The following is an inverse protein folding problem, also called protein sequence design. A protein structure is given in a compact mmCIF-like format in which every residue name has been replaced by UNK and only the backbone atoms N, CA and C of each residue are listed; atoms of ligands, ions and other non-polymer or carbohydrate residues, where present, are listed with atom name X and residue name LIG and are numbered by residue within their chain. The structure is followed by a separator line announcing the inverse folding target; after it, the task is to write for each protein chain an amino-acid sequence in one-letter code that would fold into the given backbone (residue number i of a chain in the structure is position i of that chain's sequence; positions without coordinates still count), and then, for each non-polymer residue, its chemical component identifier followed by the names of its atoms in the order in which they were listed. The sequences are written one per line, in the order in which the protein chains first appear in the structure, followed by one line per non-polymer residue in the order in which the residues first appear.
data_IF_005839696552
#
_entry.id   IF_005839696552
#
_cell.length_a   1.000
_cell.length_b   1.000
_cell.length_c   1.000
_cell.angle_alpha   90.00
_cell.angle_beta   90.00
_cell.angle_gamma   90.00
#
_symmetry.space_group_name_H-M   'P 1'
#
loop_
_entity.id
_entity.type
_entity.pdbx_description
1 polymer ?
#
# COMPACT_ATOMS: atom_id res chain seq x y z
N UNK A 1 7.85 -2.28 -24.00
CA UNK A 1 6.99 -0.59 -23.75
C UNK A 1 6.03 -0.53 -23.36
N UNK A 2 5.92 -0.29 -22.18
CA UNK A 2 4.27 0.63 -21.58
C UNK A 2 3.43 1.56 -22.76
N UNK A 3 1.92 1.06 -22.90
CA UNK A 3 1.56 2.37 -23.96
C UNK A 3 1.54 3.67 -23.31
N UNK A 4 2.19 4.66 -23.72
CA UNK A 4 1.82 6.28 -23.56
C UNK A 4 0.20 6.12 -23.34
N UNK A 5 -0.32 5.97 -22.59
CA UNK A 5 -1.68 7.02 -22.42
C UNK A 5 -1.72 7.94 -22.38
N UNK A 6 -2.58 8.78 -23.10
CA UNK A 6 -2.41 10.35 -23.49
C UNK A 6 -2.17 11.22 -22.15
N UNK A 7 -0.70 11.83 -21.65
CA UNK A 7 -0.64 12.43 -20.68
C UNK A 7 -1.25 13.72 -20.73
N UNK A 8 -2.50 13.51 -19.71
CA UNK A 8 -2.88 14.34 -18.93
C UNK A 8 -1.80 14.80 -18.30
N UNK A 9 -1.15 16.12 -18.56
CA UNK A 9 -0.32 17.43 -18.37
C UNK A 9 -1.00 17.55 -16.74
N UNK A 10 -0.43 17.18 -15.29
CA UNK A 10 -1.20 17.53 -14.45
C UNK A 10 -0.12 18.55 -14.05
N UNK A 11 -0.58 19.69 -13.25
CA UNK A 11 -0.15 20.54 -12.83
C UNK A 11 1.45 20.59 -12.08
N UNK A 12 2.65 21.20 -12.16
CA UNK A 12 3.76 20.75 -11.46
C UNK A 12 3.79 19.79 -10.05
N UNK A 13 2.56 20.77 -9.35
CA UNK A 13 2.65 20.42 -7.63
C UNK A 13 1.70 18.96 -7.80
N UNK A 14 0.92 18.58 -9.06
CA UNK A 14 0.25 17.29 -8.87
C UNK A 14 0.61 16.30 -8.81
N UNK A 15 2.07 16.21 -10.22
CA UNK A 15 2.78 15.77 -10.72
C UNK A 15 3.99 15.21 -9.56
N UNK A 16 4.43 15.68 -8.48
CA UNK A 16 5.24 15.69 -7.56
C UNK A 16 4.85 14.89 -5.77
N UNK A 17 3.62 15.45 -6.14
CA UNK A 17 2.58 14.69 -4.48
C UNK A 17 2.10 13.40 -5.08
N UNK A 18 1.98 13.06 -6.33
CA UNK A 18 1.96 11.42 -6.95
C UNK A 18 0.97 10.94 -6.21
N UNK A 19 -0.63 11.76 -6.25
CA UNK A 19 -1.88 11.34 -6.32
C UNK A 19 -2.49 10.21 -6.36
N UNK A 20 -1.52 9.55 -7.79
CA UNK A 20 -2.16 7.88 -8.03
C UNK A 20 -1.73 6.63 -6.88
N UNK A 21 -1.15 7.33 -6.10
CA UNK A 21 -0.30 6.50 -4.88
C UNK A 21 -1.43 6.41 -3.34
N UNK A 22 -1.76 7.15 -3.49
CA UNK A 22 -3.03 7.74 -2.56
C UNK A 22 -3.82 7.20 -1.98
N UNK A 23 -4.39 6.62 -2.90
CA UNK A 23 -5.91 6.15 -2.91
C UNK A 23 -5.98 4.47 -1.72
N UNK A 24 -4.72 3.90 -2.95
CA UNK A 24 -4.58 2.79 -2.29
C UNK A 24 -3.93 2.65 -0.61
N UNK A 25 -3.05 3.93 -0.34
CA UNK A 25 -2.87 4.26 1.15
C UNK A 25 -3.85 4.18 1.76
N UNK A 26 -5.36 4.80 1.48
CA UNK A 26 -6.35 5.20 1.94
C UNK A 26 -7.44 4.34 2.01
N UNK A 27 -7.76 3.61 1.33
CA UNK A 27 -8.39 2.14 1.24
C UNK A 27 -7.59 1.06 2.66
N UNK A 28 -6.16 1.04 2.55
CA UNK A 28 -5.70 0.51 3.75
C UNK A 28 -5.86 1.17 4.67
N UNK A 29 -5.90 2.63 5.11
CA UNK A 29 -6.71 3.18 6.05
C UNK A 29 -8.48 3.29 6.47
N UNK A 30 -8.67 2.73 5.73
CA UNK A 30 -9.87 2.60 5.66
C UNK A 30 -10.42 0.86 6.21
N UNK A 31 -9.80 0.30 6.13
CA UNK A 31 -9.73 -1.36 6.15
C UNK A 31 -9.03 -1.41 7.44
N UNK A 32 -8.14 -0.72 7.72
CA UNK A 32 -7.39 -0.22 9.25
C UNK A 32 -8.62 -0.23 10.59
N UNK A 33 -9.52 0.74 10.32
CA UNK A 33 -10.57 1.35 10.43
C UNK A 33 -11.79 0.16 11.02
N UNK A 34 -12.00 -0.11 9.64
CA UNK A 34 -12.88 -1.22 9.46
C UNK A 34 -13.20 -2.39 11.00
N UNK A 35 -11.64 -2.87 10.90
CA UNK A 35 -11.17 -3.73 11.73
C UNK A 35 -11.12 -3.77 13.33
N UNK A 36 -11.76 -2.49 13.28
CA UNK A 36 -11.76 -2.27 14.86
C UNK A 36 -13.13 -1.67 15.35
N UNK A 37 -13.68 -2.51 16.25
CA UNK A 37 -14.37 -1.90 17.27
C UNK A 37 -15.49 -0.63 17.09
N UNK A 38 -14.73 0.41 17.06
CA UNK A 38 -14.80 1.77 16.86
C UNK A 38 -15.11 1.94 15.16
N UNK A 39 -15.59 1.04 14.27
CA UNK A 39 -16.12 1.13 13.01
C UNK A 39 -17.78 0.99 13.32
N UNK A 40 -18.31 2.05 12.75
CA UNK A 40 -18.31 3.20 11.94
C UNK A 40 -18.04 4.14 12.44
N UNK A 41 -16.94 4.99 12.64
CA UNK A 41 -16.54 6.60 12.64
C UNK A 41 -17.42 7.87 12.21
N UNK A 42 -17.72 8.56 13.02
CA UNK A 42 -18.34 9.72 12.66
C UNK A 42 -17.61 10.63 11.18
N UNK A 43 -18.36 11.52 10.59
CA UNK A 43 -17.93 11.90 9.57
C UNK A 43 -16.92 12.91 9.80
N UNK A 44 -17.03 14.46 10.60
CA UNK A 44 -15.50 14.69 10.66
C UNK A 44 -14.69 13.91 10.85
N UNK A 45 -14.49 13.02 12.13
CA UNK A 45 -13.38 12.05 12.20
C UNK A 45 -12.62 11.34 10.88
N UNK A 46 -13.65 10.66 10.17
CA UNK A 46 -13.73 9.80 8.79
C UNK A 46 -12.66 10.58 7.62
N UNK A 47 -13.48 12.18 7.64
CA UNK A 47 -12.48 13.12 6.92
C UNK A 47 -11.32 13.54 7.29
N UNK A 48 -11.27 14.03 8.49
CA UNK A 48 -10.15 14.20 9.26
C UNK A 48 -8.81 13.67 9.14
N UNK A 49 -9.52 12.10 9.14
CA UNK A 49 -7.97 10.85 9.35
C UNK A 49 -7.56 10.72 7.57
N UNK A 50 -8.53 10.75 6.66
CA UNK A 50 -8.66 10.41 5.02
C UNK A 50 -8.27 11.52 5.04
N UNK A 51 -8.34 13.31 4.82
CA UNK A 51 -7.88 14.07 4.28
C UNK A 51 -6.24 14.22 5.20
N UNK A 52 -5.96 13.93 6.40
CA UNK A 52 -4.48 14.06 6.91
C UNK A 52 -3.35 13.18 6.48
N UNK A 53 -4.15 11.67 6.48
CA UNK A 53 -3.64 10.48 5.52
C UNK A 53 -3.27 11.24 3.88
N UNK A 54 -4.06 11.61 3.44
CA UNK A 54 -4.00 12.42 1.84
C UNK A 54 -2.80 13.55 2.10
N UNK A 55 -2.87 14.23 2.84
CA UNK A 55 -2.11 15.95 3.13
C UNK A 55 -0.45 14.92 3.31
N UNK A 56 -0.51 13.65 4.28
CA UNK A 56 0.68 13.73 4.58
C UNK A 56 1.93 12.53 3.49
N UNK A 57 0.77 11.87 2.97
CA UNK A 57 1.21 10.86 1.41
C UNK A 57 1.64 12.29 0.29
N UNK A 58 1.35 12.92 0.04
CA UNK A 58 1.43 13.83 -0.54
C UNK A 58 2.72 14.33 -1.01
N UNK A 59 2.98 15.13 1.12
CA UNK A 59 4.08 15.55 1.73
C UNK A 59 5.19 14.62 1.22
N UNK A 60 4.82 13.34 1.31
CA UNK A 60 5.97 12.24 1.74
C UNK A 60 6.10 12.26 -0.61
N UNK A 61 5.25 12.11 -0.80
CA UNK A 61 5.85 12.09 -2.41
C UNK A 61 6.52 13.29 -2.96
N UNK A 62 6.19 14.35 -2.78
CA UNK A 62 6.91 15.79 -2.96
C UNK A 62 8.42 15.96 -1.82
N UNK A 63 8.73 14.99 -0.69
CA UNK A 63 9.91 14.73 -0.61
C UNK A 63 10.79 13.78 -1.08
N UNK A 64 10.19 12.52 -1.34
CA UNK A 64 10.72 11.65 -2.44
C UNK A 64 11.44 12.17 -3.54
N UNK A 65 10.43 13.08 -4.38
CA UNK A 65 11.05 13.76 -5.81
C UNK A 65 11.81 14.23 -5.41
N UNK A 66 12.11 15.39 -4.29
CA UNK A 66 13.36 16.63 -4.20
C UNK A 66 14.34 15.89 -4.17
N UNK A 67 14.62 14.82 -3.00
CA UNK A 67 15.57 13.88 -2.76
C UNK A 67 16.26 13.23 -3.95
N UNK A 68 15.10 12.69 -4.59
CA UNK A 68 15.62 11.61 -5.87
C UNK A 68 15.92 12.70 -7.10
N UNK A 69 15.94 13.64 -7.16
CA UNK A 69 15.87 15.02 -8.18
C UNK A 69 17.00 14.96 -9.16
N UNK A 70 18.30 14.68 -8.92
CA UNK A 70 19.29 14.57 -9.83
C UNK A 70 19.34 12.94 -10.43
N UNK A 71 18.82 11.96 -9.61
CA UNK A 71 18.55 10.67 -10.23
C UNK A 71 17.60 10.81 -11.35
N UNK A 72 16.37 10.79 -11.11
CA UNK A 72 15.32 11.50 -11.86
C UNK A 72 15.70 11.90 -13.14
N UNK A 73 16.43 13.48 -12.37
CA UNK A 73 17.31 13.86 -14.26
C UNK A 73 18.35 13.08 -15.36
N UNK A 74 18.26 11.87 -14.27
CA UNK A 74 19.96 10.76 -15.38
C UNK A 74 18.37 9.69 -15.81
N UNK A 75 17.44 9.66 -15.55
CA UNK A 75 16.71 8.78 -16.34
C UNK A 75 15.77 9.31 -17.66
N UNK A 76 15.88 8.51 -18.30
CA UNK A 76 14.67 8.96 -19.47
C UNK A 76 13.31 9.03 -19.57
N UNK A 77 12.77 7.95 -18.32
CA UNK A 77 11.43 8.11 -18.16
C UNK A 77 10.69 9.23 -17.54
N UNK A 78 11.86 9.99 -16.47
CA UNK A 78 11.77 10.81 -14.95
C UNK A 78 12.02 12.01 -15.58
N UNK A 79 13.23 12.18 -16.38
CA UNK A 79 13.90 13.73 -16.51
C UNK A 79 12.94 14.75 -17.33
N UNK A 80 11.85 14.32 -17.68
CA UNK A 80 10.67 15.32 -18.39
C UNK A 80 10.10 15.98 -16.55
N UNK A 81 10.16 15.41 -15.95
CA UNK A 81 9.34 15.14 -14.62
C UNK A 81 9.38 17.35 -14.17
N UNK A 82 8.56 17.50 -13.29
CA UNK A 82 8.28 18.79 -12.93
C UNK A 82 9.76 19.25 -12.22
N UNK A 83 10.42 18.77 -11.18
CA UNK A 83 11.58 19.05 -10.37
C UNK A 83 12.56 18.67 -11.13
N UNK A 84 13.00 17.91 -12.15
CA UNK A 84 14.01 17.84 -12.74
C UNK A 84 14.59 18.34 -13.92
N UNK A 85 12.91 19.30 -14.51
CA UNK A 85 13.02 19.51 -15.65
C UNK A 85 12.96 21.17 -15.03
N UNK A 86 12.74 21.60 -13.84
CA UNK A 86 13.15 22.83 -13.77
C UNK A 86 11.49 23.79 -13.29
N UNK A 87 10.26 23.05 -13.64
CA UNK A 87 9.00 23.27 -13.81
C UNK A 87 8.63 23.75 -12.54
N UNK A 88 9.22 23.10 -11.39
CA UNK A 88 8.65 23.82 -10.21
C UNK A 88 10.28 23.49 -9.45
N UNK A 89 10.03 25.06 -8.63
CA UNK A 89 11.64 25.45 -7.93
C UNK A 89 11.87 24.13 -6.45
N UNK A 90 13.11 23.90 -5.92
CA UNK A 90 12.86 23.01 -5.70
C UNK A 90 12.73 23.44 -4.21
N UNK A 91 13.37 24.90 -3.87
CA UNK A 91 12.95 25.71 -2.56
C UNK A 91 11.32 25.48 -1.88
N UNK A 92 10.40 25.64 -3.22
CA UNK A 92 8.98 26.11 -3.38
C UNK A 92 8.56 24.38 -3.07
N UNK A 93 8.73 23.89 -3.38
CA UNK A 93 8.44 21.86 -3.27
C UNK A 93 8.63 21.73 -1.99
N UNK A 94 10.09 22.05 -1.30
CA UNK A 94 10.27 21.70 0.09
C UNK A 94 9.10 22.43 1.04
N UNK A 95 8.66 23.23 0.82
CA UNK A 95 8.01 24.70 1.71
C UNK A 95 6.75 24.38 2.04
N UNK A 96 6.21 23.45 0.90
CA UNK A 96 4.83 22.86 0.48
C UNK A 96 4.95 21.88 1.22
N UNK A 97 5.83 21.20 0.73
CA UNK A 97 5.88 19.67 1.65
C UNK A 97 5.83 19.75 3.32
N UNK A 98 6.29 20.48 4.18
CA UNK A 98 6.50 21.25 4.70
C UNK A 98 5.11 21.53 5.46
N UNK A 99 4.57 22.63 4.70
CA UNK A 99 3.49 22.95 4.97
C UNK A 99 1.94 21.98 4.75
N UNK A 100 2.52 20.91 3.87
CA UNK A 100 1.37 19.47 3.91
C UNK A 100 1.44 18.72 5.39
N UNK A 101 2.82 18.86 5.58
CA UNK A 101 2.97 17.78 6.81
C UNK A 101 2.39 18.35 8.13
N UNK A 102 2.33 19.74 8.25
CA UNK A 102 2.12 20.74 9.91
C UNK A 102 0.61 21.02 9.08
N UNK A 103 -0.12 20.92 8.39
CA UNK A 103 -1.56 20.70 8.50
C UNK A 103 -1.93 19.23 8.25
N UNK A 104 -1.50 18.19 7.54
CA UNK A 104 -1.79 16.96 8.06
C UNK A 104 -1.76 16.24 9.34
N UNK A 105 -0.71 17.04 10.59
CA UNK A 105 -0.54 16.62 11.62
C UNK A 105 -1.79 17.52 12.30
N UNK A 106 -1.59 18.89 12.57
CA UNK A 106 -3.17 19.42 13.19
C UNK A 106 -4.24 19.21 12.42
N UNK A 107 -4.66 18.34 11.53
CA UNK A 107 -5.59 17.78 11.06
C UNK A 107 -6.00 16.52 12.11
N UNK A 108 -4.66 16.24 12.08
CA UNK A 108 -4.64 14.55 12.99
C UNK A 108 -4.95 14.65 14.93
N UNK A 109 -4.40 15.63 15.08
CA UNK A 109 -4.24 16.03 16.55
C UNK A 109 -5.64 16.17 16.88
N UNK A 110 -5.45 17.20 15.92
CA UNK A 110 -7.39 18.15 16.13
C UNK A 110 -8.42 17.45 15.87
N UNK A 111 -8.72 16.72 14.86
CA UNK A 111 -9.77 15.66 14.76
C UNK A 111 -9.91 14.40 15.02
N UNK A 112 -8.77 13.87 15.48
CA UNK A 112 -8.51 12.41 15.66
C UNK A 112 -7.93 11.88 16.77
N UNK A 113 -6.45 11.97 16.84
CA UNK A 113 -5.81 11.52 18.02
C UNK A 113 -4.48 11.63 17.58
N UNK A 114 -3.59 12.17 18.77
CA UNK A 114 -2.06 12.11 18.56
C UNK A 114 -1.04 10.76 17.90
N UNK A 115 -2.05 9.90 18.60
CA UNK A 115 -1.41 8.55 18.19
C UNK A 115 -1.34 8.08 16.24
N UNK A 116 -2.46 8.60 15.72
CA UNK A 116 -2.84 8.74 14.95
C UNK A 116 -1.92 9.68 13.74
N UNK A 117 -1.48 10.63 14.37
CA UNK A 117 -0.91 11.55 13.68
C UNK A 117 0.70 11.37 13.90
N UNK A 118 1.00 10.68 15.15
CA UNK A 118 2.51 10.20 15.16
C UNK A 118 2.93 8.87 14.33
N UNK A 119 1.77 8.13 14.41
CA UNK A 119 1.97 7.08 12.78
C UNK A 119 1.78 7.80 11.23
N UNK A 120 1.03 8.71 11.14
CA UNK A 120 1.36 8.89 10.01
C UNK A 120 2.29 10.22 9.83
N UNK A 121 3.25 10.62 10.39
CA UNK A 121 4.31 11.01 10.64
C UNK A 121 5.86 9.94 10.29
N UNK A 122 5.31 8.85 11.02
CA UNK A 122 6.09 7.64 11.33
C UNK A 122 6.10 7.36 9.72
N UNK A 123 5.28 7.34 9.19
CA UNK A 123 4.93 6.61 7.92
C UNK A 123 5.50 7.69 6.63
N UNK A 124 5.63 8.85 6.78
CA UNK A 124 5.96 10.35 6.07
C UNK A 124 7.96 9.94 6.05
N UNK A 125 8.11 9.36 7.11
CA UNK A 125 9.65 9.66 7.73
C UNK A 125 10.16 8.35 7.42
N UNK A 126 9.30 7.01 7.50
CA UNK A 126 9.73 5.82 7.15
C UNK A 126 10.52 5.63 5.46
N UNK A 127 9.20 6.58 4.66
CA UNK A 127 9.61 6.24 3.30
C UNK A 127 10.55 7.63 2.74
N UNK A 128 10.58 8.60 3.13
CA UNK A 128 11.45 9.46 2.65
C UNK A 128 12.96 9.35 3.20
N UNK A 129 13.44 8.66 4.80
CA UNK A 129 14.44 8.45 5.23
C UNK A 129 14.69 7.40 5.14
N UNK A 130 13.95 6.40 5.54
CA UNK A 130 14.55 4.66 5.77
C UNK A 130 14.40 3.99 4.47
N UNK A 131 13.22 4.47 3.48
CA UNK A 131 13.44 3.66 2.31
C UNK A 131 14.06 4.57 1.17
N UNK A 132 13.39 5.77 0.93
CA UNK A 132 14.27 6.49 -0.34
C UNK A 132 15.92 6.90 -0.11
N UNK A 133 16.34 7.52 1.35
CA UNK A 133 17.84 8.01 1.22
C UNK A 133 18.26 6.81 1.52
N UNK A 134 18.08 6.00 2.68
CA UNK A 134 19.02 4.81 3.48
C UNK A 134 18.82 3.42 2.27
N UNK A 135 18.12 3.21 2.44
CA UNK A 135 17.59 1.72 1.61
C UNK A 135 17.93 1.41 0.27
N UNK A 136 17.21 2.26 -0.77
CA UNK A 136 16.70 2.19 -1.96
C UNK A 136 18.13 2.12 -2.94
N UNK A 137 18.81 2.95 -2.11
CA UNK A 137 20.37 3.09 -2.58
C UNK A 137 21.15 2.38 -2.41
N UNK A 138 21.21 1.46 -1.49
CA UNK A 138 22.23 0.12 -0.71
C UNK A 138 22.00 -0.57 -0.58
N UNK A 139 20.96 -1.41 -0.95
CA UNK A 139 20.56 -2.54 -0.89
C UNK A 139 19.21 -3.48 -1.53
N UNK A 140 19.28 -4.80 -1.76
CA UNK A 140 18.12 -5.19 -2.86
C UNK A 140 16.92 -5.61 -1.54
N UNK A 141 17.25 -5.61 -0.37
CA UNK A 141 16.07 -5.79 0.69
C UNK A 141 15.10 -4.47 0.76
N UNK A 142 15.64 -3.39 -0.13
CA UNK A 142 15.01 -2.30 0.17
C UNK A 142 13.67 -1.99 0.26
N UNK A 143 12.76 -2.93 -0.78
CA UNK A 143 11.23 -3.21 -0.65
C UNK A 143 11.04 -3.92 0.53
N UNK A 144 11.56 -5.22 0.81
CA UNK A 144 11.15 -5.91 2.41
C UNK A 144 11.20 -4.89 3.04
N UNK A 145 12.29 -3.56 3.38
CA UNK A 145 12.57 -3.52 4.93
C UNK A 145 11.69 -1.69 4.63
N UNK A 146 11.71 -1.14 3.15
CA UNK A 146 11.33 -0.10 3.29
C UNK A 146 9.74 -0.25 2.71
N UNK A 147 9.53 -1.65 2.73
CA UNK A 147 7.70 -1.69 2.70
C UNK A 147 6.77 -0.95 3.79
N UNK A 148 7.71 -0.75 5.25
CA UNK A 148 7.06 -0.45 6.46
C UNK A 148 6.11 0.54 6.13
N UNK A 149 6.67 1.98 5.75
CA UNK A 149 5.76 3.28 5.02
C UNK A 149 4.90 3.01 4.28
N UNK A 150 4.73 1.77 3.52
CA UNK A 150 3.21 1.43 2.75
C UNK A 150 2.29 0.75 3.72
N UNK A 151 2.65 -0.18 4.76
CA UNK A 151 1.94 -0.97 5.75
C UNK A 151 1.99 0.16 7.16
N UNK A 152 2.30 0.99 7.18
CA UNK A 152 1.35 1.93 8.10
C UNK A 152 0.45 2.90 8.01
N UNK A 153 -0.42 2.67 6.77
CA UNK A 153 -1.69 3.79 6.67
C UNK A 153 -2.76 2.57 7.27
N UNK A 154 -2.94 1.30 7.64
CA UNK A 154 -3.98 0.39 8.04
C UNK A 154 -3.66 0.86 10.01
N UNK A 155 -2.35 1.12 10.76
CA UNK A 155 -2.58 1.55 11.89
C UNK A 155 -2.52 2.71 12.14
N UNK A 156 -2.76 3.72 11.13
CA UNK A 156 -3.12 4.64 11.61
C UNK A 156 -4.79 4.67 11.15
N UNK A 157 -5.51 4.34 10.57
CA UNK A 157 -7.06 3.67 10.57
C UNK A 157 -7.55 3.40 11.85
N UNK A 158 -6.56 2.38 12.40
CA UNK A 158 -6.99 1.45 13.86
C UNK A 158 -7.15 2.64 14.93
N UNK A 159 -5.95 3.42 14.89
CA UNK A 159 -6.05 4.50 15.66
C UNK A 159 -6.92 5.31 15.78
N UNK A 160 -7.24 6.06 14.31
CA UNK A 160 -7.94 7.05 14.27
C UNK A 160 -9.50 6.54 15.04
N UNK A 161 -9.89 5.04 15.05
CA UNK A 161 -11.20 4.48 14.82
C UNK A 161 -11.28 4.34 16.85
N UNK A 162 -10.02 3.78 16.85
CA UNK A 162 -10.30 3.69 18.68
C UNK A 162 -9.46 4.05 19.50
N UNK A 163 -8.34 4.67 18.94
CA UNK A 163 -7.09 5.33 19.66
C UNK A 163 -5.66 4.38 20.42
N UNK A 164 -6.25 3.54 19.55
CA UNK A 164 -5.06 2.08 19.95
C UNK A 164 -5.12 1.47 18.87
N UNK A 165 -3.95 0.43 18.24
CA UNK A 165 -4.37 -0.36 17.26
C UNK A 165 -4.47 -1.66 17.27
N UNK A 166 -4.73 -2.34 18.19
CA UNK A 166 -4.97 -3.49 18.32
C UNK A 166 -4.32 -4.76 17.37
N UNK A 167 -5.20 -5.67 17.18
CA UNK A 167 -4.53 -7.03 17.03
C UNK A 167 -4.84 -6.93 15.38
N UNK A 168 -5.94 -6.78 15.04
CA UNK A 168 -6.83 -6.46 13.29
C UNK A 168 -5.89 -5.20 12.83
N UNK A 169 -5.49 -4.43 13.46
CA UNK A 169 -4.55 -3.27 12.98
C UNK A 169 -3.51 -3.60 12.34
N UNK A 170 -2.65 -4.56 13.36
CA UNK A 170 -1.15 -4.92 13.12
C UNK A 170 -1.33 -6.36 12.03
N UNK A 171 -2.28 -7.22 12.37
CA UNK A 171 -2.86 -8.21 11.13
C UNK A 171 -2.51 -7.26 9.74
N UNK A 172 -3.00 -6.67 9.31
CA UNK A 172 -3.35 -5.86 8.01
C UNK A 172 -2.36 -4.78 7.43
N UNK A 173 -1.56 -4.48 8.25
CA UNK A 173 -0.03 -3.94 8.44
C UNK A 173 0.90 -4.96 7.96
N UNK A 174 0.92 -6.43 8.95
CA UNK A 174 1.86 -7.39 8.43
C UNK A 174 1.51 -7.87 6.88
N UNK A 175 0.05 -7.80 6.24
CA UNK A 175 -0.38 -8.25 5.28
C UNK A 175 -0.02 -6.98 4.39
N UNK A 176 -0.13 -6.30 4.54
CA UNK A 176 0.65 -5.04 3.49
C UNK A 176 2.34 -5.93 3.51
N UNK A 177 3.16 -5.38 4.57
CA UNK A 177 4.50 -5.99 4.24
C UNK A 177 4.76 -7.07 3.53
N UNK A 178 4.05 -8.36 3.63
CA UNK A 178 4.32 -9.43 3.17
C UNK A 178 3.80 -9.40 1.57
N UNK A 179 2.33 -8.64 1.15
CA UNK A 179 2.07 -8.25 0.30
C UNK A 179 3.09 -7.60 -0.59
N UNK A 180 3.80 -6.19 -0.70
CA UNK A 180 4.62 -5.60 -0.64
C UNK A 180 5.43 -6.34 -1.87
N UNK A 181 6.53 -7.04 -1.14
CA UNK A 181 7.84 -7.70 -2.64
C UNK A 181 6.82 -7.90 -3.23
N UNK A 182 5.82 -9.58 -3.68
CA UNK A 182 5.29 -9.51 -4.82
C UNK A 182 4.94 -9.02 -5.18
N UNK A 183 4.43 -7.59 -5.08
CA UNK A 183 3.89 -6.72 -5.84
C UNK A 183 4.37 -5.69 -6.43
N UNK A 184 5.79 -5.47 -5.80
CA UNK A 184 6.66 -4.24 -5.98
C UNK A 184 8.02 -4.68 -6.79
N UNK A 185 7.89 -6.54 -6.65
CA UNK A 185 9.35 -6.75 -7.59
C UNK A 185 8.95 -6.94 -8.49
N UNK A 186 7.14 -7.43 -8.92
CA UNK A 186 6.86 -7.72 -10.35
C UNK A 186 6.83 -6.19 -10.96
N UNK A 187 7.07 -5.09 -10.69
CA UNK A 187 7.07 -3.94 -10.96
C UNK A 187 8.86 -3.88 -11.40
N UNK A 188 9.59 -4.40 -10.68
CA UNK A 188 10.80 -3.70 -10.86
C UNK A 188 11.30 -4.90 -11.65
N UNK A 189 10.67 -6.14 -12.16
CA UNK A 189 11.29 -6.65 -13.43
C UNK A 189 10.99 -6.42 -14.68
N UNK A 190 9.58 -5.22 -14.69
CA UNK A 190 9.40 -4.62 -15.91
C UNK A 190 10.39 -3.25 -16.15
N UNK A 191 11.24 -2.47 -14.91
CA UNK A 191 11.70 -1.35 -15.18
C UNK A 191 13.36 -2.21 -14.47
N UNK A 192 13.52 -2.78 -15.16
CA UNK A 192 14.80 -3.89 -14.23
C UNK A 192 16.19 -3.01 -14.94
N UNK A 193 16.14 -2.64 -16.20
CA UNK A 193 17.22 -1.88 -17.12
C UNK A 193 16.88 -0.08 -16.62
N UNK A 194 15.70 0.09 -16.45
CA UNK A 194 15.85 1.38 -15.90
C UNK A 194 16.61 2.05 -14.40
N UNK A 195 16.35 0.60 -13.68
CA UNK A 195 17.06 0.73 -12.37
C UNK A 195 18.90 0.23 -12.66
N UNK A 196 18.99 -0.37 -13.61
CA UNK A 196 20.37 -0.77 -13.92
C UNK A 196 21.08 0.16 -14.22
N UNK A 197 20.61 1.11 -15.08
CA UNK A 197 21.21 2.33 -15.78
C UNK A 197 21.65 3.59 -14.58
N UNK A 198 21.36 3.46 -13.76
CA UNK A 198 21.43 4.36 -12.45
C UNK A 198 21.98 4.06 -11.00
N UNK A 199 22.25 2.28 -11.73
CA UNK A 199 22.84 1.75 -10.46
C UNK A 199 22.36 1.33 -9.00
N UNK A 200 21.04 1.61 -9.08
CA UNK A 200 19.87 0.60 -8.12
C UNK A 200 19.92 -0.73 -7.63
N UNK A 201 20.41 -1.03 -6.82
CA UNK A 201 20.47 -2.51 -6.24
C UNK A 201 19.16 -3.03 -6.30
N UNK A 202 17.99 -3.18 -7.44
CA UNK A 202 16.78 -3.94 -7.21
C UNK A 202 17.31 -5.33 -6.99
N UNK A 203 16.39 -6.35 -6.62
CA UNK A 203 16.09 -7.64 -6.47
C UNK A 203 16.46 -8.18 -7.98
N UNK A 204 15.74 -7.74 -9.05
CA UNK A 204 15.96 -8.26 -10.63
C UNK A 204 16.96 -8.17 -11.16
N UNK A 205 17.97 -6.55 -10.43
CA UNK A 205 19.29 -6.31 -11.00
C UNK A 205 20.27 -6.69 -10.46
N UNK A 206 19.93 -7.43 -9.19
CA UNK A 206 21.29 -8.37 -8.37
C UNK A 206 21.26 -9.64 -8.59
N UNK A 207 19.96 -10.11 -8.64
CA UNK A 207 20.32 -11.90 -8.60
C UNK A 207 18.89 -12.01 -9.94
N UNK A 208 18.76 -11.04 -10.76
CA UNK A 208 18.43 -11.82 -11.85
C UNK A 208 16.58 -11.98 -11.59
N UNK A 209 16.08 -12.51 -13.01
CA UNK A 209 14.39 -12.68 -13.24
C UNK A 209 14.01 -13.86 -11.81
N UNK A 210 14.90 -14.69 -12.62
CA UNK A 210 14.31 -16.08 -11.81
C UNK A 210 14.50 -16.28 -10.52
N UNK A 211 15.39 -15.59 -9.87
CA UNK A 211 15.63 -15.66 -8.20
C UNK A 211 14.34 -14.39 -8.04
N UNK A 212 13.94 -13.48 -8.66
CA UNK A 212 12.76 -12.26 -8.74
C UNK A 212 11.35 -13.17 -8.55
N UNK A 213 11.27 -14.26 -9.46
CA UNK A 213 10.03 -14.36 -9.49
C UNK A 213 10.10 -15.60 -8.19
N UNK A 214 10.96 -16.65 -8.01
CA UNK A 214 10.71 -17.37 -6.74
C UNK A 214 10.81 -16.93 -5.64
N UNK A 215 10.93 -15.44 -5.73
CA UNK A 215 10.70 -14.53 -4.48
C UNK A 215 9.46 -14.23 -4.59
N UNK A 216 8.55 -13.44 -5.56
CA UNK A 216 7.03 -13.09 -6.14
C UNK A 216 6.91 -14.31 -5.55
N UNK A 217 6.63 -15.61 -6.00
CA UNK A 217 6.32 -17.03 -5.29
C UNK A 217 5.87 -17.00 -3.72
N UNK A 218 7.04 -16.97 -3.45
CA UNK A 218 7.10 -17.21 -1.78
C UNK A 218 6.30 -16.30 -1.35
N UNK A 219 6.09 -14.96 -1.25
CA UNK A 219 5.30 -14.13 -0.99
C UNK A 219 4.24 -13.43 -1.05
N UNK A 220 3.51 -14.28 -2.33
CA UNK A 220 2.32 -14.79 -2.99
C UNK A 220 1.76 -15.43 -2.24
N UNK A 221 2.18 -16.57 -2.02
CA UNK A 221 1.78 -17.71 -1.46
C UNK A 221 1.48 -17.27 0.60
N UNK A 222 2.88 -16.57 0.88
CA UNK A 222 2.44 -15.75 1.91
C UNK A 222 1.43 -14.93 2.42
N UNK A 223 1.34 -14.03 1.34
CA UNK A 223 0.23 -13.28 1.05
C UNK A 223 -1.42 -14.22 1.36
N UNK A 224 -1.53 -14.75 0.30
CA UNK A 224 -2.62 -15.39 0.61
C UNK A 224 -2.74 -16.21 2.17
N UNK A 225 -1.88 -16.74 2.50
CA UNK A 225 -2.09 -17.63 4.16
C UNK A 225 -2.70 -16.24 4.76
N UNK A 226 -1.89 -15.01 4.86
CA UNK A 226 -1.99 -14.09 6.18
C UNK A 226 -3.42 -13.32 5.54
N UNK A 227 -3.84 -13.41 4.32
CA UNK A 227 -4.86 -12.77 4.27
C UNK A 227 -5.86 -13.79 4.95
N UNK A 228 -6.00 -15.03 5.09
CA UNK A 228 -6.78 -16.03 5.04
C UNK A 228 -6.85 -15.83 6.67
N UNK A 229 -6.06 -15.31 7.86
CA UNK A 229 -6.80 -15.09 8.94
C UNK A 229 -7.14 -13.76 8.99
N UNK A 230 -7.68 -12.66 8.27
CA UNK A 230 -8.80 -11.77 8.48
C UNK A 230 -10.01 -12.12 8.46
N UNK A 231 -10.32 -13.65 8.85
CA UNK A 231 -11.52 -14.60 9.36
C UNK A 231 -11.76 -14.04 10.41
N UNK A 232 -10.47 -13.93 11.27
CA UNK A 232 -10.46 -14.05 12.83
C UNK A 232 -9.97 -12.40 13.14
N UNK A 233 -9.23 -11.86 12.15
CA UNK A 233 -8.79 -10.21 12.76
C UNK A 233 -10.28 -9.65 12.86
N UNK A 234 -11.07 -9.75 12.13
CA UNK A 234 -12.28 -8.80 11.60
C UNK A 234 -13.59 -8.99 13.48
N UNK A 235 -13.82 -8.48 13.99
CA UNK A 235 -15.03 -8.56 14.74
C UNK A 235 -15.90 -8.95 14.66
N UNK A 236 -16.60 -9.26 13.33
CA UNK A 236 -17.84 -9.50 12.88
C UNK A 236 -17.47 -9.77 11.16
N UNK A 237 -18.31 -10.77 10.41
CA UNK A 237 -18.25 -10.61 9.01
C UNK A 237 -17.48 -11.57 8.58
N UNK A 238 -16.63 -12.07 9.46
CA UNK A 238 -15.17 -12.87 9.27
C UNK A 238 -15.98 -14.09 8.30
N UNK A 239 -16.94 -14.50 8.31
CA UNK A 239 -16.63 -15.60 7.77
C UNK A 239 -17.08 -15.47 5.74
N UNK A 240 -18.22 -14.42 5.89
CA UNK A 240 -18.61 -13.34 4.56
C UNK A 240 -17.41 -13.21 4.10
N UNK A 241 -16.35 -12.45 4.67
CA UNK A 241 -14.96 -12.01 4.49
C UNK A 241 -14.27 -13.35 3.71
N UNK A 242 -13.80 -14.03 4.54
CA UNK A 242 -13.02 -15.45 3.83
C UNK A 242 -13.89 -16.21 2.89
N UNK A 243 -14.78 -16.54 2.88
CA UNK A 243 -15.96 -16.88 1.17
C UNK A 243 -15.69 -15.38 -0.45
N UNK A 244 -15.72 -14.83 0.43
CA UNK A 244 -15.35 -13.56 -1.07
C UNK A 244 -13.91 -13.48 -1.14
N UNK A 245 -12.89 -13.89 -0.16
CA UNK A 245 -11.47 -13.91 -0.41
C UNK A 245 -11.33 -14.43 -1.35
N UNK A 246 -11.92 -15.78 -1.31
CA UNK A 246 -11.22 -17.16 -2.38
C UNK A 246 -10.80 -16.39 -3.98
N UNK A 247 -11.98 -15.75 -4.48
CA UNK A 247 -11.59 -15.88 -5.95
C UNK A 247 -10.46 -14.99 -6.20
N UNK A 248 -10.26 -13.95 -4.48
CA UNK A 248 -9.03 -12.95 -5.23
C UNK A 248 -7.57 -13.66 -4.68
N UNK A 249 -7.62 -14.47 -3.87
CA UNK A 249 -6.75 -15.22 -3.58
C UNK A 249 -6.45 -16.49 -4.66
N UNK A 250 -7.21 -17.71 -5.40
CA UNK A 250 -7.42 -17.95 -6.37
C UNK A 250 -6.34 -17.39 -7.78
N UNK A 251 -6.95 -16.31 -7.97
CA UNK A 251 -6.27 -15.41 -8.71
C UNK A 251 -4.81 -14.74 -8.66
N UNK A 252 -4.58 -14.29 -7.63
CA UNK A 252 -3.26 -14.23 -6.85
C UNK A 252 -2.33 -15.44 -7.27
N UNK A 253 -2.19 -16.56 -6.62
CA UNK A 253 -1.88 -17.78 -6.84
C UNK A 253 -1.95 -18.35 -8.24
N UNK A 254 -3.09 -18.09 -8.98
CA UNK A 254 -2.38 -18.40 -10.35
C UNK A 254 -1.21 -17.32 -11.23
N UNK A 255 -1.81 -16.34 -10.82
CA UNK A 255 -0.61 -15.38 -11.46
C UNK A 255 0.67 -15.26 -11.13
N UNK A 256 1.00 -15.48 -10.00
CA UNK A 256 2.50 -15.99 -9.13
C UNK A 256 3.05 -17.63 -9.49
N UNK A 257 2.18 -18.32 -10.02
CA UNK A 257 2.78 -19.85 -10.02
C UNK A 257 3.50 -19.39 -11.85
N UNK A 258 2.14 -18.52 -12.45
CA UNK A 258 2.60 -18.45 -13.99
C UNK A 258 3.93 -17.64 -14.32
N UNK A 259 4.05 -16.52 -13.59
CA UNK A 259 5.37 -15.87 -13.08
C UNK A 259 6.28 -16.65 -12.98
N UNK A 260 6.05 -17.59 -11.96
CA UNK A 260 7.30 -18.57 -11.75
C UNK A 260 7.75 -19.78 -12.66
N UNK A 261 6.50 -19.81 -13.48
CA UNK A 261 7.37 -20.63 -15.02
C UNK A 261 7.84 -20.06 -15.94
N UNK A 262 7.51 -18.66 -15.87
CA UNK A 262 8.03 -17.83 -17.14
C UNK A 262 8.16 -16.52 -16.65
N UNK A 263 9.79 -16.65 -16.01
CA UNK A 263 9.99 -15.34 -14.85
C UNK A 263 10.28 -14.08 -16.11
N UNK A 264 10.71 -14.63 -17.21
CA UNK A 264 11.02 -13.19 -17.96
C UNK A 264 9.51 -12.89 -19.02
N UNK A 265 8.46 -13.25 -18.37
CA UNK A 265 7.42 -12.70 -19.25
C UNK A 265 7.15 -11.05 -18.85
N UNK A 266 7.55 -10.36 -19.58
CA UNK A 266 6.86 -8.92 -19.42
C UNK A 266 5.37 -8.78 -19.35
N UNK A 267 4.78 -9.56 -19.59
CA UNK A 267 3.35 -9.56 -19.68
C UNK A 267 2.66 -10.02 -18.38
N UNK A 268 3.13 -10.97 -18.07
CA UNK A 268 3.04 -11.46 -16.91
C UNK A 268 3.26 -10.90 -15.44
N UNK A 269 4.27 -9.97 -15.63
CA UNK A 269 4.85 -9.19 -14.42
C UNK A 269 4.13 -8.08 -13.96
N UNK A 270 3.42 -7.42 -15.61
CA UNK A 270 2.53 -6.40 -15.41
C UNK A 270 1.03 -6.96 -15.36
N UNK A 271 0.84 -7.83 -15.79
CA UNK A 271 -0.71 -8.97 -15.01
C UNK A 271 -0.69 -8.59 -13.93
N UNK A 272 0.37 -8.97 -13.09
CA UNK A 272 0.33 -9.62 -11.63
C UNK A 272 0.82 -8.05 -10.85
N UNK A 273 1.59 -7.00 -11.52
CA UNK A 273 1.06 -5.44 -11.03
C UNK A 273 -0.04 -4.94 -10.54
N UNK A 274 -0.39 -5.44 -12.01
CA UNK A 274 -1.95 -4.44 -11.85
C UNK A 274 -2.85 -4.85 -10.82
N UNK A 275 -3.50 -7.11 -11.04
CA UNK A 275 -4.12 -7.42 -10.20
C UNK A 275 -3.65 -7.49 -8.86
N UNK A 276 -2.22 -7.33 -7.99
CA UNK A 276 -1.94 -6.93 -7.03
C UNK A 276 -2.53 -5.58 -6.08
N UNK A 277 -2.31 -4.64 -7.01
CA UNK A 277 -3.18 -3.46 -7.02
C UNK A 277 -4.44 -3.55 -6.42
N UNK A 278 -5.61 -4.21 -7.45
CA UNK A 278 -6.37 -4.53 -7.27
C UNK A 278 -7.04 -5.41 -6.13
N UNK A 279 -6.07 -6.50 -5.60
CA UNK A 279 -6.43 -7.18 -4.97
C UNK A 279 -6.53 -6.76 -3.38
N UNK A 280 -5.37 -5.64 -2.84
CA UNK A 280 -5.23 -4.87 -2.13
C UNK A 280 -6.70 -4.23 -2.01
N UNK A 281 -7.01 -3.08 -2.70
CA UNK A 281 -8.25 -2.51 -2.96
C UNK A 281 -9.47 -3.44 -2.80
N UNK A 282 -9.44 -4.75 -2.61
CA UNK A 282 -10.47 -5.46 -2.89
C UNK A 282 -10.33 -6.18 -1.93
N UNK A 283 -9.50 -6.48 -0.75
CA UNK A 283 -9.43 -6.96 0.45
C UNK A 283 -9.54 -5.80 1.25
N UNK A 284 -9.58 -4.36 1.25
CA UNK A 284 -9.77 -3.40 2.21
C UNK A 284 -11.34 -3.02 1.89
N UNK A 285 -12.17 -3.32 0.37
CA UNK A 285 -13.28 -3.48 0.37
C UNK A 285 -14.26 -4.35 1.35
N UNK A 286 -13.89 -5.49 0.77
CA UNK A 286 -13.94 -6.54 1.75
C UNK A 286 -14.16 -6.48 3.17
N UNK A 287 -13.17 -6.25 3.74
CA UNK A 287 -13.44 -5.82 5.14
C UNK A 287 -14.42 -4.74 5.97
N UNK A 288 -14.69 -3.41 5.39
CA UNK A 288 -15.73 -2.51 5.14
C UNK A 288 -17.19 -3.46 5.01
N UNK A 289 -17.45 -3.75 3.72
CA UNK A 289 -18.55 -4.94 3.71
C UNK A 289 -18.57 -5.76 4.44
N UNK A 290 -18.03 -6.10 5.19
CA UNK A 290 -18.16 -7.64 6.11
C UNK A 290 -18.74 -6.76 7.49
N UNK A 291 -18.41 -5.54 7.83
CA UNK A 291 -18.96 -4.79 9.11
C UNK A 291 -20.47 -4.43 9.01
N UNK A 292 -21.12 -4.72 7.76
CA UNK A 292 -22.70 -4.67 7.87
C UNK A 292 -23.14 -5.39 8.31
N UNK A 293 -24.28 -5.09 8.78
CA UNK A 293 -25.54 -5.65 9.54
C UNK A 293 -25.58 -7.18 8.22
N UNK A 294 -26.04 -7.04 6.78
CA UNK A 294 -26.48 -8.41 6.15
C UNK A 294 -24.98 -9.25 6.40
N UNK A 295 -23.77 -9.20 6.39
CA UNK A 295 -22.69 -9.55 6.39
C UNK A 295 -22.90 -10.18 7.93
N UNK A 296 -22.86 -9.82 8.91
CA UNK A 296 -22.98 -10.40 10.40
C UNK A 296 -23.82 -11.39 10.39
N UNK A 297 -25.29 -11.50 9.86
CA UNK A 297 -26.19 -12.31 10.06
C UNK A 297 -26.24 -13.28 9.02
N UNK A 298 -25.27 -13.15 8.08
CA UNK A 298 -25.12 -14.28 7.17
C UNK A 298 -24.32 -15.11 8.27
N UNK A 299 -22.98 -14.54 8.73
CA UNK A 299 -21.91 -15.38 9.81
C UNK A 299 -22.99 -16.20 10.82
N UNK A 300 -23.61 -15.52 11.16
CA UNK A 300 -24.54 -16.47 12.29
C UNK A 300 -25.17 -17.32 11.67
N UNK A 301 -25.85 -17.21 10.75
CA UNK A 301 -26.56 -18.42 10.00
C UNK A 301 -25.52 -19.21 9.71
N UNK A 302 -24.57 -19.18 9.14
CA UNK A 302 -23.80 -19.89 8.86
C UNK A 302 -23.51 -21.21 10.39
N UNK A 303 -23.00 -19.84 11.27
CA UNK A 303 -22.16 -20.95 12.61
C UNK A 303 -23.83 -21.28 13.27
N UNK A 304 -24.93 -21.22 13.33
CA UNK A 304 -26.37 -21.58 13.11
C UNK A 304 -26.71 -23.60 12.63
N UNK A 305 -26.47 -23.22 11.71
CA UNK A 305 -26.03 -24.87 10.30
C UNK A 305 -24.78 -25.29 10.97
N UNK A 306 -23.66 -24.64 11.38
CA UNK A 306 -22.87 -25.59 11.73
C UNK A 306 -22.40 -26.55 12.88
N UNK A 307 -23.48 -25.58 13.96
CA UNK A 307 -23.44 -25.91 15.27
C UNK A 307 -25.21 -27.19 15.27
N UNK A 308 -25.80 -27.11 14.61
CA UNK A 308 -26.71 -28.31 14.32
C UNK A 308 -26.59 -28.91 14.01
N UNK A 309 -25.62 -29.25 12.58
CA UNK A 309 -24.60 -30.46 12.15
C UNK A 309 -23.65 -31.27 13.26
N UNK A 310 -22.94 -30.60 14.34
CA UNK A 310 -22.63 -31.17 15.30
C UNK A 310 -23.12 -32.00 16.15
N UNK A 311 -24.93 -31.69 16.20
CA UNK A 311 -25.66 -31.89 17.55
C UNK A 311 -26.36 -32.95 17.01
N UNK A 312 -26.37 -33.22 15.87
CA UNK A 312 -27.92 -34.49 15.12
C UNK A 312 -26.85 -35.45 14.21
#
# INVERSE_FOLDING_TARGET
MVPSRKRVKLPPWLEVAKPRLIPLLLATTLGGMALTEGWPLSSPRLVCTLGGGALASAAAGVLNCLWEQDLDARMARTSGRALPSGRLSPTSAFIGAIACTLTAAMLLVSGVNCLAAGLSLLGLCSYVLLYTALLKPRTPQNIVIGGVAGAIPPLVGAAAATGHIGLGGWWLFALVMVWTPAHFWALALLLKEDYRSVGIPMLPVVKGPVVTARAIHRYGWATVLLSGFGIWALPSGGIFYGMMLLPFNGRLLQMVNRLGSDPDSLPGAKGLFRWSILYLFGICLLLVLSRTSQASLFDQQVWSLVTQLQTG
#
